data_IF_722620056019
#
_entry.id   IF_722620056019
#
_cell.length_a   1.000
_cell.length_b   1.000
_cell.length_c   1.000
_cell.angle_alpha   90.00
_cell.angle_beta   90.00
_cell.angle_gamma   90.00
#
_symmetry.space_group_name_H-M   'P 1'
#
loop_
_entity.id
_entity.type
_entity.pdbx_description
1 polymer ?
#
# COMPACT_ATOMS: atom_id res chain seq x y z
N UNK A 1 -13.79 -6.67 -58.75
CA UNK A 1 -13.69 -6.80 -57.12
C UNK A 1 -12.17 -7.45 -56.56
N UNK A 2 -11.74 -8.31 -57.20
CA UNK A 2 -10.80 -9.24 -56.85
C UNK A 2 -9.28 -8.55 -56.88
N UNK A 3 -9.27 -6.98 -57.36
CA UNK A 3 -7.91 -6.24 -57.62
C UNK A 3 -7.64 -5.04 -56.90
N UNK A 4 -8.76 -4.89 -56.20
CA UNK A 4 -8.47 -3.66 -55.15
C UNK A 4 -8.57 -4.43 -53.78
N UNK A 5 -8.91 -5.21 -53.11
CA UNK A 5 -8.06 -6.12 -52.31
C UNK A 5 -6.90 -6.45 -51.87
N UNK A 6 -6.27 -6.55 -53.37
CA UNK A 6 -4.86 -6.43 -53.22
C UNK A 6 -3.63 -5.57 -53.09
N UNK A 7 -4.46 -4.32 -53.33
CA UNK A 7 -3.71 -2.49 -53.02
C UNK A 7 -3.83 -2.03 -51.67
N UNK A 8 -4.50 -2.73 -50.93
CA UNK A 8 -4.76 -2.59 -49.31
C UNK A 8 -3.84 -3.08 -48.34
N UNK A 9 -3.05 -4.38 -49.33
CA UNK A 9 -2.14 -4.99 -48.17
C UNK A 9 -0.65 -4.07 -48.27
N UNK A 10 -0.84 -3.39 -49.63
CA UNK A 10 1.10 -3.03 -49.50
C UNK A 10 1.09 -1.73 -49.10
N UNK A 11 0.48 -0.58 -48.12
CA UNK A 11 0.56 0.46 -47.51
C UNK A 11 1.56 0.26 -46.58
N UNK A 12 2.65 1.25 -46.52
CA UNK A 12 3.87 1.00 -46.02
C UNK A 12 3.30 1.39 -44.00
N UNK A 13 2.00 1.63 -43.97
CA UNK A 13 1.57 2.35 -42.34
C UNK A 13 0.99 1.12 -41.84
N UNK A 14 0.99 -0.27 -42.65
CA UNK A 14 0.83 -1.28 -41.60
C UNK A 14 1.86 -1.74 -40.93
N UNK A 15 2.74 -1.56 -41.32
CA UNK A 15 3.86 -2.35 -40.46
C UNK A 15 4.75 -1.43 -39.33
N UNK A 16 4.14 -0.31 -38.89
CA UNK A 16 4.58 0.66 -38.05
C UNK A 16 3.43 0.02 -36.84
N UNK A 17 2.75 -0.79 -36.74
CA UNK A 17 1.48 -0.90 -35.80
C UNK A 17 1.63 -2.57 -35.46
N UNK A 18 2.57 -3.34 -36.24
CA UNK A 18 2.57 -4.72 -35.73
C UNK A 18 4.44 -4.40 -34.86
N UNK A 19 4.67 -3.73 -33.78
CA UNK A 19 5.65 -3.93 -33.13
C UNK A 19 5.15 -5.60 -32.13
N UNK A 20 5.98 -6.17 -32.53
CA UNK A 20 5.96 -7.75 -31.93
C UNK A 20 5.78 -7.22 -30.09
N UNK A 21 4.93 -8.07 -29.65
CA UNK A 21 4.27 -8.46 -28.52
C UNK A 21 5.73 -8.63 -27.19
N UNK A 22 6.45 -6.95 -26.88
CA UNK A 22 7.31 -7.35 -25.96
C UNK A 22 6.46 -8.43 -25.15
N UNK A 23 6.61 -9.59 -24.23
CA UNK A 23 6.08 -10.52 -23.60
C UNK A 23 6.10 -9.54 -22.54
N UNK A 24 4.65 -9.02 -22.25
CA UNK A 24 4.64 -8.80 -20.85
C UNK A 24 5.02 -9.25 -19.64
N UNK A 25 6.20 -8.98 -19.43
CA UNK A 25 6.18 -9.84 -18.31
C UNK A 25 5.52 -9.86 -17.13
N UNK A 26 4.73 -10.26 -16.60
CA UNK A 26 3.85 -9.90 -15.55
C UNK A 26 4.63 -9.73 -14.33
N UNK A 27 4.30 -8.44 -13.82
CA UNK A 27 4.75 -8.32 -11.90
C UNK A 27 4.19 -9.29 -11.55
N UNK A 28 5.54 -10.55 -11.37
CA UNK A 28 5.32 -11.24 -10.17
C UNK A 28 6.38 -10.78 -8.77
N UNK A 29 6.25 -11.16 -7.56
CA UNK A 29 6.68 -11.15 -6.54
C UNK A 29 7.56 -12.46 -6.54
N UNK A 30 8.26 -12.30 -7.71
CA UNK A 30 9.58 -13.17 -7.82
C UNK A 30 10.98 -13.27 -6.99
N UNK A 31 11.71 -14.52 -6.95
CA UNK A 31 12.95 -14.33 -6.34
C UNK A 31 14.09 -13.17 -6.38
N UNK A 32 13.71 -12.94 -7.99
CA UNK A 32 14.50 -11.71 -8.39
C UNK A 32 14.27 -10.69 -7.70
N UNK A 33 12.72 -10.07 -7.90
CA UNK A 33 12.18 -8.95 -7.27
C UNK A 33 12.86 -8.99 -5.55
N UNK A 34 12.29 -10.25 -4.65
CA UNK A 34 13.53 -9.82 -3.42
C UNK A 34 14.38 -9.55 -2.86
N UNK A 35 15.50 -10.11 -3.93
CA UNK A 35 16.56 -9.63 -4.21
C UNK A 35 17.03 -8.51 -4.55
N UNK A 36 16.13 -7.88 -5.31
CA UNK A 36 16.85 -6.48 -5.43
C UNK A 36 15.93 -5.79 -4.93
N UNK A 37 15.10 -5.70 -3.96
CA UNK A 37 14.30 -5.22 -2.86
C UNK A 37 15.38 -5.22 -1.67
N UNK A 38 16.21 -6.76 -0.91
CA UNK A 38 17.26 -6.41 -0.55
C UNK A 38 18.18 -5.71 -0.30
N UNK A 39 18.58 -5.67 -1.76
CA UNK A 39 19.61 -4.82 -2.08
C UNK A 39 19.74 -3.19 -1.75
N UNK A 40 18.25 -3.23 -2.30
CA UNK A 40 17.84 -1.38 -1.80
C UNK A 40 17.79 -1.15 -0.47
N UNK A 41 17.25 -1.95 -0.28
CA UNK A 41 17.23 -2.17 1.83
C UNK A 41 18.52 -1.93 2.61
N UNK A 42 19.46 -2.82 2.01
CA UNK A 42 20.76 -2.81 2.26
C UNK A 42 21.84 -1.25 2.09
N UNK A 43 21.00 -0.82 0.71
CA UNK A 43 21.56 0.69 0.98
C UNK A 43 20.77 1.62 1.73
N UNK A 44 19.78 1.63 2.00
CA UNK A 44 18.93 2.32 2.76
C UNK A 44 19.24 2.40 4.48
N UNK A 45 19.92 0.91 4.73
CA UNK A 45 20.29 0.76 6.30
C UNK A 45 21.46 -0.19 6.20
N UNK A 46 22.60 0.71 6.11
CA UNK A 46 23.79 0.33 5.79
C UNK A 46 24.68 0.41 7.52
N UNK A 47 24.01 0.62 8.52
CA UNK A 47 24.59 0.39 9.58
C UNK A 47 23.41 0.91 11.12
N UNK A 48 23.45 0.42 11.91
CA UNK A 48 22.84 0.37 12.54
C UNK A 48 22.33 1.85 13.64
N UNK A 49 23.59 2.40 13.53
CA UNK A 49 23.85 4.12 13.55
C UNK A 49 22.84 5.21 12.57
N UNK A 50 22.53 4.53 11.69
CA UNK A 50 22.01 5.18 10.39
C UNK A 50 21.06 6.04 11.22
N UNK A 51 20.63 7.14 10.42
CA UNK A 51 19.16 8.12 10.70
C UNK A 51 17.91 7.33 10.62
N UNK A 52 17.82 6.32 9.41
CA UNK A 52 17.19 5.60 9.09
C UNK A 52 16.77 4.78 10.27
N UNK A 53 17.94 3.85 10.60
CA UNK A 53 17.51 3.07 11.57
C UNK A 53 17.01 3.62 12.82
N UNK A 54 17.55 4.82 13.13
CA UNK A 54 16.90 6.02 14.76
C UNK A 54 15.46 5.65 14.76
N UNK A 55 14.94 6.42 13.22
CA UNK A 55 13.44 6.59 12.88
C UNK A 55 12.78 4.96 12.88
N UNK A 56 13.38 3.81 12.25
CA UNK A 56 13.00 2.93 12.40
C UNK A 56 12.49 2.55 14.03
N UNK A 57 13.29 2.40 14.85
CA UNK A 57 13.45 1.97 16.35
C UNK A 57 12.02 3.01 16.94
N UNK A 58 12.59 4.29 16.58
CA UNK A 58 11.24 5.56 16.88
C UNK A 58 10.38 4.78 16.69
N UNK A 59 9.94 4.29 15.42
CA UNK A 59 9.10 3.91 14.83
C UNK A 59 7.94 2.84 15.59
N UNK A 60 8.72 1.55 15.70
CA UNK A 60 8.54 0.65 16.54
C UNK A 60 8.21 1.04 18.11
N UNK A 61 9.43 1.69 18.43
CA UNK A 61 8.74 2.09 19.79
C UNK A 61 7.52 2.25 20.13
N UNK A 62 6.80 3.81 19.16
CA UNK A 62 5.45 4.52 19.06
C UNK A 62 4.36 3.28 19.21
N UNK A 63 4.52 2.44 17.42
CA UNK A 63 3.43 1.61 17.52
C UNK A 63 3.46 0.65 19.10
N UNK A 64 4.15 -0.10 19.58
CA UNK A 64 4.44 -1.07 20.53
C UNK A 64 3.40 0.12 21.52
N UNK A 65 3.83 1.39 22.03
CA UNK A 65 2.96 2.09 23.01
C UNK A 65 1.71 2.38 22.96
N UNK A 66 1.59 2.82 21.59
CA UNK A 66 -0.39 2.69 20.77
C UNK A 66 -0.62 1.36 21.18
N UNK A 67 -0.26 0.41 21.13
CA UNK A 67 -1.01 -1.25 21.51
C UNK A 67 -1.36 -1.19 22.74
N UNK A 68 -0.22 -0.44 23.30
CA UNK A 68 -0.33 -0.98 25.60
C UNK A 68 -1.46 0.14 25.54
N UNK A 69 -1.89 1.61 24.96
CA UNK A 69 -2.63 2.23 25.21
C UNK A 69 -3.89 1.80 24.76
N UNK A 70 -4.33 1.71 23.62
CA UNK A 70 -5.42 1.11 23.12
C UNK A 70 -5.39 -0.37 23.92
N UNK A 71 -5.08 -1.43 24.29
CA UNK A 71 -5.30 -2.32 25.30
C UNK A 71 -6.01 -1.55 26.97
N UNK A 72 -5.40 -0.56 27.30
CA UNK A 72 -5.76 0.19 28.48
C UNK A 72 -6.94 0.40 28.54
N UNK A 73 -7.08 1.39 27.05
CA UNK A 73 -8.30 1.99 27.15
C UNK A 73 -9.66 0.87 26.79
N UNK A 74 -9.84 -0.27 26.04
CA UNK A 74 -10.29 -1.12 26.15
C UNK A 74 -10.94 -1.93 27.17
N UNK A 75 -10.04 -2.23 27.90
CA UNK A 75 -10.01 -2.41 29.72
C UNK A 75 -10.51 -1.08 30.45
N UNK A 76 -10.35 0.03 30.33
CA UNK A 76 -11.03 1.01 31.04
C UNK A 76 -13.09 1.59 30.19
N UNK A 77 -12.48 0.94 29.14
CA UNK A 77 -14.32 0.93 28.83
C UNK A 77 -15.08 -0.27 28.91
N UNK A 78 -14.67 -1.26 29.32
CA UNK A 78 -15.34 -2.42 30.23
C UNK A 78 -15.45 -2.29 31.91
N UNK A 79 -14.55 -1.27 32.30
CA UNK A 79 -14.91 -1.06 33.33
C UNK A 79 -15.87 0.65 33.41
N UNK A 80 -15.94 1.03 32.51
CA UNK A 80 -17.04 2.16 32.25
C UNK A 80 -18.40 1.77 32.42
N UNK A 81 -18.68 0.80 31.34
CA UNK A 81 -19.92 0.34 31.30
C UNK A 81 -20.16 -1.20 32.26
N UNK A 82 -19.39 -1.27 33.04
CA UNK A 82 -19.30 -1.54 34.67
C UNK A 82 -19.81 -1.19 35.62
N UNK A 83 -19.56 0.66 35.74
CA UNK A 83 -20.16 1.21 36.56
C UNK A 83 -21.89 1.95 36.14
N UNK A 84 -21.99 1.59 35.17
CA UNK A 84 -23.30 2.26 34.41
C UNK A 84 -24.02 1.34 34.80
N UNK A 85 -24.06 -0.23 34.86
CA UNK A 85 -24.75 -1.26 35.42
C UNK A 85 -25.04 -1.17 36.40
N UNK A 86 -24.21 -0.88 37.07
CA UNK A 86 -24.18 -0.83 38.86
C UNK A 86 -24.80 0.08 39.33
N UNK A 87 -24.81 1.30 38.47
CA UNK A 87 -25.29 2.87 39.12
C UNK A 87 -24.83 3.72 40.05
N UNK A 88 -23.62 3.34 40.01
CA UNK A 88 -22.46 4.25 40.68
C UNK A 88 -22.41 5.44 39.56
N UNK A 89 -22.60 6.14 40.23
CA UNK A 89 -22.48 7.64 39.01
C UNK A 89 -21.21 8.47 40.20
N UNK A 90 -20.75 7.98 41.19
CA UNK A 90 -19.37 8.47 41.15
C UNK A 90 -18.55 7.99 40.52
N UNK A 91 -18.38 6.54 40.85
CA UNK A 91 -17.25 5.97 40.53
C UNK A 91 -17.46 6.06 38.74
N UNK A 92 -18.82 5.72 37.69
CA UNK A 92 -18.50 5.88 36.58
C UNK A 92 -17.86 7.59 36.01
N UNK A 93 -18.25 8.74 36.57
CA UNK A 93 -17.71 9.96 36.16
C UNK A 93 -15.80 9.96 36.72
N UNK A 94 -15.57 9.33 37.48
CA UNK A 94 -14.31 9.35 37.62
C UNK A 94 -13.23 8.45 36.64
N UNK A 95 -13.74 7.52 36.08
CA UNK A 95 -13.59 6.42 34.94
C UNK A 95 -14.02 7.41 33.85
N UNK A 96 -15.00 8.44 33.59
CA UNK A 96 -14.96 8.66 32.26
C UNK A 96 -13.86 10.32 32.35
N UNK A 97 -13.49 10.29 33.40
CA UNK A 97 -12.43 11.46 33.14
C UNK A 97 -11.25 10.79 33.22
N UNK A 98 -10.87 9.42 34.05
CA UNK A 98 -9.65 8.98 33.32
C UNK A 98 -9.32 8.63 32.37
N UNK A 99 -10.64 8.24 31.55
CA UNK A 99 -10.62 7.71 30.03
C UNK A 99 -10.48 9.39 29.36
N UNK A 100 -10.92 10.50 29.12
CA UNK A 100 -10.61 11.39 28.90
C UNK A 100 -8.74 11.88 28.66
N UNK A 101 -8.11 11.83 30.36
CA UNK A 101 -7.26 11.98 30.55
C UNK A 101 -5.93 11.28 29.66
N UNK A 102 -6.63 10.03 29.44
CA UNK A 102 -5.47 9.00 28.16
C UNK A 102 -5.72 9.60 27.14
N UNK A 103 -7.17 10.05 26.59
CA UNK A 103 -6.86 10.74 25.26
C UNK A 103 -5.54 11.31 24.79
N UNK A 104 -4.85 12.12 25.86
CA UNK A 104 -3.51 13.09 25.26
C UNK A 104 -2.93 12.20 24.93
N UNK A 105 -2.52 11.19 25.90
CA UNK A 105 -1.19 10.51 25.06
C UNK A 105 -1.32 9.03 24.57
N UNK A 106 -2.93 9.23 23.85
CA UNK A 106 -3.27 8.57 22.51
C UNK A 106 -2.77 9.41 21.20
N UNK A 107 -2.93 10.34 21.48
CA UNK A 107 -3.54 11.80 20.27
C UNK A 107 -1.86 11.85 20.10
N UNK A 108 -0.80 12.04 20.95
CA UNK A 108 0.46 12.36 20.92
C UNK A 108 1.16 11.04 20.37
N UNK A 109 0.58 9.62 20.59
CA UNK A 109 1.45 8.61 20.07
C UNK A 109 0.93 8.33 18.88
N UNK A 110 -0.46 8.90 18.47
CA UNK A 110 -0.99 8.97 17.01
C UNK A 110 0.09 10.14 16.31
N UNK A 111 0.32 10.86 16.34
CA UNK A 111 0.81 12.13 15.88
C UNK A 111 2.57 11.78 15.83
N UNK A 112 3.21 10.95 16.71
CA UNK A 112 4.24 10.66 16.98
C UNK A 112 4.27 9.58 15.48
N UNK A 113 3.32 8.65 15.66
CA UNK A 113 4.15 7.76 14.39
C UNK A 113 3.94 8.07 13.27
N UNK A 114 2.54 9.14 12.92
CA UNK A 114 3.05 10.03 11.94
C UNK A 114 4.13 10.62 11.25
N UNK A 115 4.98 11.45 12.54
CA UNK A 115 6.16 12.18 12.21
C UNK A 115 7.47 10.59 12.13
N UNK A 116 7.31 9.77 12.59
CA UNK A 116 8.49 8.79 12.30
C UNK A 116 8.46 8.38 10.87
N UNK A 117 6.83 7.74 10.87
CA UNK A 117 6.58 7.44 9.22
C UNK A 117 7.58 8.19 7.94
N UNK A 118 6.93 9.73 8.42
CA UNK A 118 7.53 10.95 7.22
C UNK A 118 9.06 11.14 7.49
N UNK A 119 9.37 10.92 8.49
CA UNK A 119 11.15 10.94 8.86
C UNK A 119 11.90 10.07 8.27
N UNK A 120 11.57 8.61 8.42
CA UNK A 120 11.71 7.54 7.69
C UNK A 120 11.75 7.55 6.74
N UNK A 121 11.08 7.79 5.65
CA UNK A 121 10.52 8.39 4.31
C UNK A 121 11.38 9.44 3.85
N UNK A 122 11.50 10.07 4.48
CA UNK A 122 12.26 11.29 3.97
C UNK A 122 14.18 11.02 4.31
N UNK A 123 14.58 10.19 5.02
CA UNK A 123 15.83 10.08 5.27
C UNK A 123 16.26 7.97 4.21
N UNK A 124 15.25 7.57 3.74
CA UNK A 124 15.61 6.24 3.24
C UNK A 124 15.08 7.16 1.47
N UNK A 125 14.66 8.61 1.37
CA UNK A 125 14.54 9.32 0.25
C UNK A 125 15.97 9.83 0.03
N UNK A 126 16.45 10.34 0.79
CA UNK A 126 17.49 11.51 0.80
C UNK A 126 18.61 10.22 0.53
N UNK A 127 19.03 9.26 1.37
CA UNK A 127 20.31 8.35 1.15
C UNK A 127 19.84 7.90 -0.45
N UNK A 128 18.55 7.23 -0.84
CA UNK A 128 18.64 6.55 -1.88
C UNK A 128 19.18 7.71 -2.79
N UNK A 129 18.69 9.09 -2.98
CA UNK A 129 18.89 10.30 -3.71
C UNK A 129 20.14 10.30 -3.81
N UNK A 130 21.01 10.22 -2.88
CA UNK A 130 22.39 10.48 -2.91
C UNK A 130 23.24 9.50 -3.66
N UNK A 131 23.15 8.11 -3.12
CA UNK A 131 23.97 7.18 -4.10
C UNK A 131 23.63 7.03 -5.20
N UNK A 132 22.38 6.98 -5.93
CA UNK A 132 21.90 7.33 -7.09
C UNK A 132 22.24 8.32 -7.65
N UNK A 133 22.37 9.48 -7.44
CA UNK A 133 23.02 10.88 -8.23
C UNK A 133 24.49 10.55 -8.27
N UNK A 134 25.35 10.10 -7.16
CA UNK A 134 26.57 9.45 -7.01
C UNK A 134 27.14 8.91 -8.11
N UNK A 135 26.22 7.68 -8.71
CA UNK A 135 26.32 6.76 -9.66
C UNK A 135 26.08 7.45 -10.84
N UNK A 136 24.74 8.28 -10.99
CA UNK A 136 24.51 8.44 -12.13
C UNK A 136 25.44 9.64 -13.05
N UNK A 137 26.12 10.93 -12.04
CA UNK A 137 26.72 11.37 -12.52
C UNK A 137 28.36 11.74 -12.63
N UNK A 138 28.50 10.31 -12.34
CA UNK A 138 30.29 9.50 -12.36
C UNK A 138 29.98 8.92 -14.06
N UNK A 139 31.63 9.51 -14.20
CA UNK A 139 32.07 8.88 -15.44
C UNK A 139 30.69 9.14 -17.04
N UNK A 140 30.49 10.31 -16.35
CA UNK A 140 29.33 10.45 -18.07
C UNK A 140 28.10 9.62 -17.89
N UNK A 141 27.39 8.94 -16.56
CA UNK A 141 27.23 8.09 -17.13
C UNK A 141 25.33 8.13 -17.57
N UNK A 142 25.36 9.10 -17.13
CA UNK A 142 24.03 10.02 -17.28
C UNK A 142 24.38 10.15 -19.07
N UNK A 143 24.91 10.38 -19.89
CA UNK A 143 25.35 10.64 -21.23
C UNK A 143 24.97 9.41 -21.93
N UNK A 144 25.81 8.41 -21.16
CA UNK A 144 25.44 6.65 -22.16
C UNK A 144 24.48 6.33 -21.73
N UNK A 145 23.65 6.14 -21.00
CA UNK A 145 21.82 6.46 -21.01
C UNK A 145 20.91 6.62 -21.40
N UNK A 146 21.22 8.01 -21.78
CA UNK A 146 20.77 8.96 -22.51
C UNK A 146 20.51 8.68 -24.03
N UNK A 147 21.93 8.35 -24.49
CA UNK A 147 22.33 8.69 -25.72
C UNK A 147 22.59 7.18 -26.49
N UNK A 148 22.88 6.11 -25.97
CA UNK A 148 23.75 4.94 -25.90
C UNK A 148 22.94 3.28 -25.58
N UNK A 149 22.02 3.73 -24.75
CA UNK A 149 21.33 2.74 -23.74
C UNK A 149 20.11 2.89 -23.84
N UNK A 150 19.17 2.52 -24.76
CA UNK A 150 17.69 2.02 -24.74
C UNK A 150 17.24 1.64 -23.64
N UNK A 151 17.54 0.72 -22.15
CA UNK A 151 17.02 -0.14 -21.43
C UNK A 151 16.64 0.59 -20.32
N UNK A 152 17.21 2.14 -20.24
CA UNK A 152 16.29 2.48 -19.01
C UNK A 152 15.62 4.16 -19.81
N UNK A 153 14.63 4.27 -20.08
CA UNK A 153 13.78 5.04 -20.39
C UNK A 153 13.42 6.50 -19.55
N UNK A 154 13.21 7.18 -19.46
CA UNK A 154 12.92 8.81 -18.54
C UNK A 154 13.50 8.40 -17.10
N UNK A 155 14.91 8.55 -17.19
CA UNK A 155 15.84 8.38 -15.92
C UNK A 155 15.49 9.60 -15.02
N UNK A 156 14.89 10.92 -15.36
CA UNK A 156 14.86 11.42 -14.71
C UNK A 156 13.30 11.33 -13.66
N UNK A 157 12.59 10.63 -14.56
CA UNK A 157 11.02 10.18 -13.43
C UNK A 157 11.50 9.40 -12.53
N UNK A 158 12.68 8.28 -13.00
CA UNK A 158 13.10 7.35 -12.03
C UNK A 158 13.64 7.76 -10.79
N UNK A 159 14.85 8.64 -11.17
CA UNK A 159 15.57 9.35 -10.28
C UNK A 159 15.15 10.00 -9.42
N UNK A 160 13.72 10.85 -9.24
CA UNK A 160 13.05 12.12 -8.37
C UNK A 160 11.99 11.29 -8.06
N UNK A 161 10.75 10.78 -8.71
CA UNK A 161 9.11 10.66 -8.78
C UNK A 161 9.26 8.94 -8.18
N UNK A 162 9.85 7.62 -8.41
CA UNK A 162 10.11 6.70 -8.51
C UNK A 162 11.01 6.78 -6.98
N UNK A 163 11.69 7.37 -6.71
CA UNK A 163 12.75 6.87 -5.28
C UNK A 163 11.74 7.56 -4.43
N UNK A 164 11.00 8.62 -4.26
CA UNK A 164 10.00 9.27 -3.65
C UNK A 164 8.66 8.43 -3.13
N UNK A 165 8.33 7.60 -4.38
CA UNK A 165 7.13 6.76 -4.21
C UNK A 165 7.35 5.29 -3.44
N UNK A 166 8.64 5.03 -3.78
CA UNK A 166 9.17 3.54 -3.14
C UNK A 166 9.90 4.15 -1.92
N UNK A 167 10.62 4.93 -1.37
CA UNK A 167 10.67 5.37 0.00
C UNK A 167 9.38 5.42 0.92
N UNK A 168 8.46 6.23 0.21
CA UNK A 168 6.90 6.34 1.10
C UNK A 168 6.21 5.14 1.58
N UNK A 169 6.29 4.03 0.10
CA UNK A 169 5.95 2.57 -0.08
C UNK A 169 6.34 1.79 1.28
N UNK A 170 7.65 1.99 1.60
CA UNK A 170 8.77 1.27 2.25
C UNK A 170 8.17 1.50 3.30
N UNK A 171 7.87 3.03 3.84
CA UNK A 171 8.09 3.60 5.15
C UNK A 171 6.07 3.36 5.93
N UNK A 172 5.27 3.35 4.83
CA UNK A 172 4.08 2.94 4.89
C UNK A 172 3.88 1.26 5.21
N UNK A 173 4.33 0.56 4.36
CA UNK A 173 4.41 -0.35 4.65
C UNK A 173 5.34 -1.14 5.49
N UNK A 174 6.66 -0.85 6.33
CA UNK A 174 7.10 -1.20 7.48
C UNK A 174 5.39 -0.78 9.17
N UNK A 175 5.04 0.31 8.79
CA UNK A 175 3.92 0.26 9.48
C UNK A 175 2.98 -0.66 9.93
N UNK A 176 2.49 -0.63 8.69
CA UNK A 176 1.00 -1.33 8.37
C UNK A 176 1.27 -3.29 8.51
N UNK A 177 2.47 -3.69 8.26
CA UNK A 177 2.73 -5.11 8.75
C UNK A 177 3.23 -5.26 10.29
N UNK A 178 4.22 -4.28 10.91
CA UNK A 178 4.38 -4.07 12.28
C UNK A 178 3.34 -3.91 13.19
N UNK A 179 2.29 -3.39 12.77
CA UNK A 179 1.14 -2.73 13.84
C UNK A 179 0.74 -4.16 14.03
N UNK A 180 -0.48 -4.78 12.83
CA UNK A 180 -1.24 -5.69 13.13
C UNK A 180 -0.54 -7.03 13.58
N UNK A 181 0.79 -7.07 13.33
CA UNK A 181 1.57 -8.02 13.90
C UNK A 181 2.04 -7.76 15.36
N UNK A 182 2.30 -6.88 15.76
CA UNK A 182 2.08 -6.53 17.74
C UNK A 182 0.74 -6.73 18.27
N UNK A 183 -0.34 -6.32 17.59
CA UNK A 183 -1.67 -6.35 18.07
C UNK A 183 -2.17 -7.36 18.38
N UNK A 184 -1.74 -8.38 17.00
CA UNK A 184 -1.98 -9.63 17.36
C UNK A 184 -1.79 -10.81 18.11
N UNK A 185 -0.27 -10.41 18.38
CA UNK A 185 0.69 -10.95 19.35
C UNK A 185 0.13 -10.16 20.81
N UNK A 186 0.01 -9.23 21.55
CA UNK A 186 -0.61 -8.63 22.28
C UNK A 186 -1.97 -9.12 22.74
N UNK A 187 -2.83 -9.03 22.12
CA UNK A 187 -4.77 -9.45 22.01
C UNK A 187 -4.37 -10.76 22.42
N UNK A 188 -4.03 -11.95 21.79
CA UNK A 188 -4.05 -13.21 21.58
C UNK A 188 -3.47 -13.58 23.29
N UNK A 189 -1.95 -12.93 23.71
CA UNK A 189 -1.64 -13.14 25.11
C UNK A 189 -2.67 -12.86 26.12
N UNK A 190 -3.44 -11.66 25.78
CA UNK A 190 -4.42 -11.14 26.89
C UNK A 190 -5.57 -11.55 27.01
N UNK A 191 -6.42 -12.44 25.80
CA UNK A 191 -7.40 -13.27 25.26
C UNK A 191 -6.89 -14.59 25.90
N UNK A 192 -5.51 -15.27 26.17
CA UNK A 192 -5.41 -16.03 26.86
C UNK A 192 -5.79 -16.37 28.20
N UNK A 193 -5.25 -14.65 28.51
CA UNK A 193 -4.95 -15.12 30.34
C UNK A 193 -6.58 -14.69 30.80
N UNK A 194 -7.67 -14.22 29.93
CA UNK A 194 -9.23 -13.50 30.33
C UNK A 194 -9.98 -14.74 29.82
N UNK A 195 -9.95 -15.45 28.98
CA UNK A 195 -10.94 -16.41 28.26
C UNK A 195 -10.36 -17.71 28.27
N UNK A 196 -9.12 -18.33 28.53
CA UNK A 196 -8.41 -19.61 28.46
C UNK A 196 -8.01 -19.80 27.09
N UNK A 197 -7.37 -21.01 27.35
CA UNK A 197 -6.33 -20.92 25.63
C UNK A 197 -7.38 -21.68 24.70
N UNK A 198 -8.26 -22.34 25.03
CA UNK A 198 -9.60 -23.23 24.20
C UNK A 198 -9.83 -21.80 23.91
N UNK A 199 -10.12 -20.82 23.93
CA UNK A 199 -11.26 -20.40 22.78
C UNK A 199 -9.97 -19.39 22.42
N UNK A 200 -8.66 -19.06 22.61
CA UNK A 200 -7.48 -18.89 21.75
C UNK A 200 -7.30 -19.54 20.62
N UNK A 201 -7.86 -21.03 20.59
CA UNK A 201 -7.27 -22.69 19.35
C UNK A 201 -8.30 -21.33 18.88
N UNK A 202 -10.03 -21.87 18.94
CA UNK A 202 -10.82 -21.10 18.38
C UNK A 202 -10.84 -20.36 17.48
N UNK A 203 -10.53 -19.04 18.17
CA UNK A 203 -10.40 -17.69 17.50
C UNK A 203 -9.08 -17.92 16.34
N UNK A 204 -7.86 -18.44 16.92
CA UNK A 204 -6.70 -18.85 15.79
C UNK A 204 -7.03 -19.53 14.31
N UNK A 205 -8.08 -20.36 14.77
CA UNK A 205 -8.61 -21.11 13.73
C UNK A 205 -9.59 -20.19 12.47
N UNK A 206 -10.46 -19.45 13.59
CA UNK A 206 -11.54 -18.68 12.44
C UNK A 206 -10.57 -17.65 11.68
N UNK A 207 -9.61 -16.72 11.91
CA UNK A 207 -8.24 -16.49 12.16
C UNK A 207 -8.00 -16.78 10.30
N UNK A 208 -7.37 -18.24 10.31
CA UNK A 208 -6.59 -18.76 9.47
C UNK A 208 -7.51 -19.40 8.33
N UNK A 209 -8.98 -19.37 8.54
CA UNK A 209 -9.83 -19.92 7.40
C UNK A 209 -10.19 -18.70 6.61
N UNK A 210 -10.33 -17.66 7.55
CA UNK A 210 -11.03 -16.38 6.91
C UNK A 210 -9.93 -15.60 5.93
N UNK A 211 -8.97 -15.77 6.71
CA UNK A 211 -7.47 -15.18 5.99
C UNK A 211 -7.45 -15.71 4.66
N UNK A 212 -7.87 -17.24 4.61
CA UNK A 212 -7.74 -18.01 3.47
C UNK A 212 -8.68 -18.23 2.25
N UNK A 213 -9.84 -17.56 3.04
CA UNK A 213 -10.47 -17.24 2.10
C UNK A 213 -10.85 -15.82 1.88
N UNK A 214 -10.38 -15.14 2.12
CA UNK A 214 -9.89 -13.34 1.55
C UNK A 214 -9.16 -13.51 0.46
N UNK A 215 -7.75 -14.48 0.93
CA UNK A 215 -6.57 -14.42 0.03
C UNK A 215 -6.96 -14.90 -1.71
N UNK A 216 -8.21 -15.95 -1.45
CA UNK A 216 -8.39 -16.57 -2.44
C UNK A 216 -9.37 -15.56 -3.63
N UNK A 217 -10.18 -14.82 -2.70
CA UNK A 217 -10.99 -13.63 -3.33
C UNK A 217 -10.42 -12.93 -3.71
N UNK A 218 -9.06 -12.75 -2.86
CA UNK A 218 -8.63 -11.04 -3.49
C UNK A 218 -7.65 -10.83 -4.98
N UNK A 219 -8.65 -9.63 -5.83
CA UNK A 219 -7.86 -9.50 -7.06
C UNK A 219 -6.51 -9.03 -6.89
N UNK A 220 -5.79 -9.80 -8.07
CA UNK A 220 -4.20 -8.95 -8.53
C UNK A 220 -4.33 -7.45 -8.37
N UNK A 221 -4.50 -6.63 -7.04
CA UNK A 221 -4.68 -5.58 -7.63
C UNK A 221 -2.88 -4.73 -7.74
N UNK A 222 -2.02 -5.56 -7.40
CA UNK A 222 -0.79 -5.08 -7.71
C UNK A 222 -0.19 -5.14 -9.36
N UNK A 223 -0.54 -5.91 -10.33
CA UNK A 223 -1.26 -5.73 -11.43
C UNK A 223 -1.87 -4.96 -12.18
N UNK A 224 -2.91 -4.50 -11.34
CA UNK A 224 -4.10 -3.51 -11.94
C UNK A 224 -3.32 -2.34 -12.14
N UNK A 225 -2.46 -1.96 -10.96
CA UNK A 225 -1.69 -0.75 -10.12
C UNK A 225 -0.61 -0.07 -11.16
N UNK A 226 0.36 -2.02 -11.83
CA UNK A 226 1.17 -1.80 -12.91
C UNK A 226 0.86 -1.29 -13.85
N UNK A 227 -0.44 -1.79 -14.57
CA UNK A 227 -0.98 -1.50 -15.72
C UNK A 227 -0.90 0.42 -15.92
N UNK A 228 -1.94 0.81 -14.85
CA UNK A 228 -2.27 1.77 -14.75
C UNK A 228 -1.03 2.98 -14.87
N UNK A 229 -0.11 2.22 -13.71
CA UNK A 229 1.46 3.27 -13.84
C UNK A 229 1.83 3.42 -15.47
N UNK A 230 1.80 2.14 -15.93
CA UNK A 230 2.23 1.90 -17.18
C UNK A 230 1.50 3.12 -18.61
N UNK A 231 -0.30 2.67 -18.26
CA UNK A 231 -0.97 3.91 -18.56
C UNK A 231 -0.91 5.26 -18.60
N UNK A 232 -0.22 5.66 -17.44
CA UNK A 232 -0.26 7.43 -17.01
C UNK A 232 0.85 7.32 -17.61
N UNK A 233 2.28 6.39 -17.52
CA UNK A 233 3.30 6.77 -18.28
C UNK A 233 3.22 7.07 -19.68
N UNK A 234 2.87 7.00 -20.56
CA UNK A 234 1.91 6.35 -21.91
C UNK A 234 1.29 8.00 -21.88
N UNK A 235 0.57 7.94 -21.25
CA UNK A 235 -0.53 9.46 -21.38
C UNK A 235 0.62 10.56 -21.16
N UNK A 236 1.20 11.02 -20.55
CA UNK A 236 2.32 11.91 -19.86
C UNK A 236 3.24 11.86 -20.90
N UNK A 237 3.70 10.81 -21.63
CA UNK A 237 4.82 10.83 -22.80
C UNK A 237 4.33 11.64 -24.02
N UNK A 238 2.91 11.19 -24.33
CA UNK A 238 1.89 12.02 -25.65
C UNK A 238 2.64 12.94 -25.33
N UNK A 239 2.05 14.26 -24.07
CA UNK A 239 1.68 15.23 -23.86
C UNK A 239 3.48 16.15 -23.26
N UNK A 240 4.68 15.11 -23.46
CA UNK A 240 5.79 15.50 -22.89
C UNK A 240 6.34 15.70 -24.95
N UNK A 241 6.37 14.70 -25.17
CA UNK A 241 6.18 14.49 -27.14
C UNK A 241 5.58 15.77 -28.02
N UNK A 242 3.69 16.35 -27.28
CA UNK A 242 3.70 17.40 -27.99
C UNK A 242 4.28 18.97 -27.77
N UNK A 243 4.84 18.91 -26.64
CA UNK A 243 5.39 19.90 -25.67
C UNK A 243 7.17 20.08 -26.95
N UNK A 244 7.77 19.21 -26.86
CA UNK A 244 8.90 18.87 -27.23
C UNK A 244 8.56 19.50 -28.84
N UNK A 245 8.10 18.84 -29.55
CA UNK A 245 7.95 19.41 -31.33
C UNK A 245 6.73 19.98 -31.62
N UNK A 246 6.52 21.39 -30.34
CA UNK A 246 5.20 22.37 -30.41
C UNK A 246 5.48 23.00 -31.70
N UNK A 247 6.75 23.66 -32.47
CA UNK A 247 7.14 24.14 -33.62
C UNK A 247 6.65 23.12 -34.73
N UNK A 248 7.16 22.10 -34.80
CA UNK A 248 6.79 21.70 -36.28
C UNK A 248 4.98 21.17 -35.85
N UNK A 249 4.48 20.81 -35.13
CA UNK A 249 2.98 20.59 -34.74
C UNK A 249 2.18 22.17 -35.25
N UNK A 250 2.59 22.60 -34.76
CA UNK A 250 2.13 24.32 -35.10
C UNK A 250 2.63 24.66 -36.70
N UNK A 251 3.26 24.47 -37.07
CA UNK A 251 3.39 25.07 -38.58
C UNK A 251 2.70 24.04 -39.32
N UNK A 252 3.04 22.52 -39.17
CA UNK A 252 1.98 21.75 -39.70
C UNK A 252 0.51 21.58 -39.67
N UNK A 253 -0.05 22.51 -38.58
CA UNK A 253 -1.28 22.84 -37.88
C UNK A 253 -1.92 21.00 -38.08
N UNK A 254 -1.27 20.53 -37.23
CA UNK A 254 -1.15 19.15 -36.49
C UNK A 254 -2.00 18.98 -35.35
N UNK A 255 -2.88 20.24 -34.75
CA UNK A 255 -3.23 20.00 -33.04
C UNK A 255 -4.14 19.10 -33.26
N UNK A 256 -4.84 18.89 -34.57
CA UNK A 256 -6.65 17.67 -34.18
C UNK A 256 -5.89 16.46 -34.15
N UNK A 257 -4.84 16.20 -34.94
CA UNK A 257 -4.00 14.77 -34.92
C UNK A 257 -3.68 14.57 -33.43
N UNK A 258 -2.99 15.92 -32.98
CA UNK A 258 -2.44 15.68 -31.55
C UNK A 258 -3.35 15.00 -30.34
N UNK A 259 -4.15 16.00 -30.90
CA UNK A 259 -5.16 15.91 -29.66
C UNK A 259 -6.15 14.33 -29.42
N UNK A 260 -6.26 13.93 -31.03
CA UNK A 260 -6.84 12.37 -30.96
C UNK A 260 -5.68 11.50 -30.42
N UNK A 261 -4.91 11.75 -30.68
CA UNK A 261 -3.29 10.83 -29.98
C UNK A 261 -3.56 10.87 -28.41
N UNK A 262 -3.86 11.64 -27.56
CA UNK A 262 -3.99 12.42 -26.62
C UNK A 262 -5.05 11.97 -25.92
N UNK A 263 -5.97 12.24 -27.01
CA UNK A 263 -7.28 11.46 -25.89
C UNK A 263 -7.44 9.54 -26.20
N UNK A 264 -6.70 9.42 -27.03
CA UNK A 264 -6.77 7.72 -27.37
C UNK A 264 -5.92 7.15 -25.75
N UNK A 265 -4.98 7.67 -25.73
CA UNK A 265 -4.12 7.50 -24.17
C UNK A 265 -5.32 7.48 -22.95
N UNK A 266 -5.36 8.63 -23.36
CA UNK A 266 -6.24 9.29 -22.05
C UNK A 266 -7.56 8.29 -21.97
N UNK A 267 -8.53 7.82 -22.82
CA UNK A 267 -9.91 6.75 -22.99
C UNK A 267 -9.04 5.63 -22.79
N UNK A 268 -7.91 5.09 -22.99
CA UNK A 268 -7.13 3.91 -22.56
C UNK A 268 -6.95 3.79 -20.97
N UNK A 269 -6.37 4.89 -20.55
CA UNK A 269 -6.39 4.96 -18.71
C UNK A 269 -7.37 5.00 -18.35
N UNK A 270 -8.68 5.28 -18.55
CA UNK A 270 -9.95 6.08 -17.88
C UNK A 270 -10.58 4.81 -18.29
N UNK A 271 -10.65 3.98 -18.99
CA UNK A 271 -11.15 2.37 -18.99
C UNK A 271 -10.65 1.76 -18.12
N UNK A 272 -9.21 1.52 -17.92
CA UNK A 272 -8.67 0.84 -17.19
C UNK A 272 -9.09 1.12 -15.58
N UNK A 273 -8.68 2.39 -15.16
CA UNK A 273 -9.32 3.13 -13.76
C UNK A 273 -10.75 2.57 -13.63
N UNK A 274 -12.06 3.14 -13.99
CA UNK A 274 -13.45 2.72 -14.32
C UNK A 274 -13.24 1.20 -14.01
N UNK A 275 -12.35 0.16 -14.42
CA UNK A 275 -12.15 -1.41 -14.68
C UNK A 275 -12.19 -1.53 -13.04
N UNK A 276 -11.10 -0.57 -12.45
CA UNK A 276 -10.16 -0.78 -10.98
C UNK A 276 -11.55 -0.70 -10.04
N UNK A 277 -11.96 0.39 -10.59
CA UNK A 277 -13.41 0.96 -9.28
C UNK A 277 -13.92 0.16 -9.30
N UNK A 278 -14.71 -0.23 -10.08
CA UNK A 278 -15.81 -1.31 -10.33
C UNK A 278 -15.57 -2.83 -9.35
N UNK A 279 -14.12 -3.46 -9.35
CA UNK A 279 -13.40 -4.44 -9.38
C UNK A 279 -13.36 -4.05 -7.77
N UNK A 280 -13.14 -2.98 -7.34
CA UNK A 280 -12.65 -2.68 -5.94
C UNK A 280 -14.07 -2.28 -4.88
N UNK A 281 -15.11 -1.83 -5.09
CA UNK A 281 -16.69 -2.13 -5.20
C UNK A 281 -16.71 -2.98 -5.03
N UNK A 282 -17.12 -4.07 -5.70
CA UNK A 282 -16.90 -5.90 -5.38
C UNK A 282 -16.55 -6.38 -4.45
N UNK A 283 -15.51 -5.98 -4.53
CA UNK A 283 -14.12 -6.42 -3.66
C UNK A 283 -14.14 -6.35 -1.95
N UNK A 284 -14.54 -4.78 -1.76
CA UNK A 284 -14.65 -3.73 -0.59
C UNK A 284 -15.97 -4.54 -0.39
N UNK A 285 -17.28 -4.76 -0.70
CA UNK A 285 -17.89 -5.41 -0.20
C UNK A 285 -18.29 -6.68 0.14
N UNK A 286 -16.95 -7.51 -0.23
CA UNK A 286 -17.13 -8.86 0.61
C UNK A 286 -16.53 -8.70 1.27
N UNK A 287 -15.08 -7.69 1.37
CA UNK A 287 -14.36 -7.82 2.39
C UNK A 287 -14.48 -6.99 3.14
N UNK A 288 -15.55 -6.73 3.26
CA UNK A 288 -16.27 -5.66 4.33
C UNK A 288 -17.29 -6.08 5.64
N UNK A 289 -18.04 -7.38 4.56
CA UNK A 289 -19.25 -8.62 5.03
C UNK A 289 -18.64 -9.47 5.60
N UNK A 290 -17.35 -10.07 5.00
CA UNK A 290 -16.58 -10.93 6.15
C UNK A 290 -16.12 -10.53 7.11
N UNK A 291 -15.19 -9.72 7.08
CA UNK A 291 -14.05 -9.00 8.20
C UNK A 291 -14.86 -8.22 9.33
N UNK A 292 -15.93 -7.71 8.62
CA UNK A 292 -16.41 -6.99 9.94
C UNK A 292 -18.12 -7.54 10.02
N UNK A 293 -18.61 -7.88 9.55
CA UNK A 293 -19.76 -8.48 9.39
C UNK A 293 -19.54 -10.16 10.46
N UNK A 294 -19.10 -10.71 9.51
CA UNK A 294 -19.12 -12.42 9.68
C UNK A 294 -18.32 -12.28 11.31
N UNK A 295 -17.02 -11.69 11.43
CA UNK A 295 -16.28 -11.78 12.37
C UNK A 295 -16.92 -11.38 13.83
N UNK A 296 -17.34 -10.17 13.53
CA UNK A 296 -18.31 -9.64 14.35
C UNK A 296 -19.21 -10.60 15.32
N UNK A 297 -20.28 -11.16 14.27
CA UNK A 297 -21.27 -11.98 14.86
C UNK A 297 -19.96 -13.10 15.72
N UNK A 298 -19.44 -13.43 15.32
CA UNK A 298 -18.52 -15.01 15.63
C UNK A 298 -18.06 -14.53 16.76
N UNK A 299 -17.19 -13.36 17.34
CA UNK A 299 -16.64 -12.73 18.31
C UNK A 299 -17.47 -12.47 19.60
N UNK A 300 -19.18 -11.96 18.59
CA UNK A 300 -20.38 -12.45 19.91
C UNK A 300 -20.76 -13.76 20.51
N UNK A 301 -20.96 -14.39 19.56
CA UNK A 301 -21.49 -16.21 19.70
C UNK A 301 -19.74 -16.54 20.35
N UNK A 302 -18.65 -16.45 20.46
CA UNK A 302 -17.60 -16.81 21.49
C UNK A 302 -17.65 -16.32 22.53
N UNK A 303 -18.05 -15.20 22.77
CA UNK A 303 -17.91 -13.92 23.96
C UNK A 303 -18.90 -14.48 24.85
N UNK A 304 -20.24 -14.85 24.01
CA UNK A 304 -21.60 -15.32 24.92
C UNK A 304 -21.67 -16.95 25.31
N UNK A 305 -20.94 -17.47 24.65
CA UNK A 305 -20.65 -19.34 24.86
C UNK A 305 -20.74 -19.68 26.24
N UNK A 306 -19.59 -18.55 27.19
CA UNK A 306 -19.31 -19.37 28.51
C UNK A 306 -20.43 -19.22 29.00
N UNK A 307 -21.38 -17.89 28.80
CA UNK A 307 -22.53 -17.74 29.73
C UNK A 307 -23.81 -18.34 29.40
N UNK A 308 -24.16 -19.18 28.16
CA UNK A 308 -25.40 -19.67 27.75
C UNK A 308 -24.74 -21.48 28.24
N UNK A 309 -23.54 -21.83 28.19
CA UNK A 309 -23.22 -23.11 28.30
C UNK A 309 -22.92 -23.44 30.10
N UNK A 310 -22.98 -21.97 30.74
CA UNK A 310 -22.71 -22.26 32.11
C UNK A 310 -21.18 -23.33 32.54
N UNK A 311 -20.35 -23.06 31.53
CA UNK A 311 -18.97 -23.77 31.77
C UNK A 311 -18.29 -23.12 32.93
N UNK A 312 -18.04 -23.98 33.86
CA UNK A 312 -17.68 -24.13 35.68
C UNK A 312 -16.27 -23.11 35.03
N UNK A 313 -16.02 -22.33 36.22
CA UNK A 313 -14.73 -21.44 35.87
C UNK A 313 -15.09 -19.90 35.65
N UNK A 314 -16.49 -19.78 34.99
CA UNK A 314 -16.58 -18.37 34.39
C UNK A 314 -17.36 -17.27 35.26
#
# INVERSE_FOLDING_TARGET
AANESRKESNRPDAALISQPNAQKKRVAIDRVFYARLFRLLRITFPTWRSASFGHLIGLSFTLLLRTLISLYVAELDGRIVSSLVRGDKALFLRRVVAWMCIAVPAVLTNSMISFFVNSLSLSIRSRLTNVIQNVYLKNLTFYKLTNLDDRIRNADQLLTVDVQKFSRAISLLYGNIFMPMIDSIVYNLRLSQTVGVEMLIMTTTVIRLTAMLVKVLTPPFGQYAATEQQLEGEYRFSHARLLENAEEIGFYRGQELEKKLIDRSYFSLLKHINRIFHIRIYYGMMEESIVKWLWGAIGLVICSAPVFFKIPGF
#
